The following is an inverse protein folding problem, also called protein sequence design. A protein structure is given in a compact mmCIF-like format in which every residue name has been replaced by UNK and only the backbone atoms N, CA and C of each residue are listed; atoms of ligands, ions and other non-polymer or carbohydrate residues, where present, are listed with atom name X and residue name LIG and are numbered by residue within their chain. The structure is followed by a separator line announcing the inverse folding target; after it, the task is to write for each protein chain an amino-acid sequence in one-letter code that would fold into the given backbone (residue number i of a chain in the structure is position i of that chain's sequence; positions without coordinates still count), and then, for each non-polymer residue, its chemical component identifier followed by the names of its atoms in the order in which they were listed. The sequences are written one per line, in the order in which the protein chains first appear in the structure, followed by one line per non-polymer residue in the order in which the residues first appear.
data_IF_076268042958
#
_entry.id   IF_076268042958
#
_cell.length_a   1.000
_cell.length_b   1.000
_cell.length_c   1.000
_cell.angle_alpha   90.00
_cell.angle_beta   90.00
_cell.angle_gamma   90.00
#
_symmetry.space_group_name_H-M   'P 1'
#
loop_
_entity.id
_entity.type
_entity.pdbx_description
1 polymer ?
#
# COMPACT_ATOMS: atom_id res chain seq x y z
N UNK A 1 16.65 17.98 -12.22
CA UNK A 1 15.82 16.64 -10.90
C UNK A 1 15.56 15.52 -11.39
N UNK A 2 16.05 14.81 -10.86
CA UNK A 2 15.78 13.36 -10.95
C UNK A 2 14.17 12.55 -10.64
N UNK A 3 13.75 12.35 -11.85
CA UNK A 3 12.59 11.83 -11.74
C UNK A 3 12.53 10.51 -11.16
N UNK A 4 13.90 9.75 -11.18
CA UNK A 4 13.70 8.21 -10.39
C UNK A 4 14.16 8.19 -9.23
N UNK A 5 13.80 7.81 -8.55
CA UNK A 5 13.43 7.61 -7.00
C UNK A 5 14.13 5.71 -6.92
N UNK A 6 15.22 5.13 -6.58
CA UNK A 6 15.28 3.96 -6.52
C UNK A 6 14.76 3.41 -4.97
N UNK A 7 14.46 2.16 -5.05
CA UNK A 7 13.77 1.50 -4.15
C UNK A 7 14.74 1.09 -2.95
N UNK A 8 14.49 1.53 -1.61
CA UNK A 8 15.40 0.57 -0.53
C UNK A 8 14.86 -1.35 -0.77
N UNK A 9 15.66 -1.87 0.03
CA UNK A 9 15.79 -3.37 0.16
C UNK A 9 14.94 -4.24 1.18
N UNK A 10 14.78 -3.60 2.05
CA UNK A 10 13.55 -4.27 3.14
C UNK A 10 12.66 -2.96 3.78
N UNK A 11 11.57 -3.46 4.67
CA UNK A 11 11.05 -2.49 5.14
C UNK A 11 10.05 -1.45 3.98
N UNK A 12 10.09 0.36 4.40
CA UNK A 12 9.85 1.15 3.30
C UNK A 12 10.81 1.21 2.37
N UNK A 13 10.60 0.51 1.47
CA UNK A 13 11.53 0.31 0.41
C UNK A 13 11.06 1.60 -0.59
N UNK A 14 9.96 1.95 -0.52
CA UNK A 14 10.01 3.88 -1.34
C UNK A 14 8.84 4.60 -0.26
N UNK A 15 9.41 5.59 -0.57
CA UNK A 15 8.62 6.77 0.36
C UNK A 15 8.79 8.18 -0.28
N UNK A 16 7.56 8.43 -1.08
CA UNK A 16 7.60 9.89 -1.81
C UNK A 16 6.99 10.96 -1.20
N UNK A 17 6.69 11.85 -0.47
CA UNK A 17 6.28 13.06 0.66
C UNK A 17 6.59 13.98 -1.42
N UNK A 18 4.99 14.60 -0.97
CA UNK A 18 4.89 16.30 -1.98
C UNK A 18 6.10 17.24 -1.65
N UNK A 19 6.92 16.94 -0.68
CA UNK A 19 7.85 17.77 0.21
C UNK A 19 9.05 17.06 -1.45
N UNK A 20 9.10 15.79 -1.30
CA UNK A 20 10.17 15.50 -2.06
C UNK A 20 9.96 15.39 -3.59
N UNK A 21 8.87 15.84 -4.11
CA UNK A 21 8.44 15.18 -5.53
C UNK A 21 8.08 17.00 -6.20
N UNK A 22 8.05 17.63 -5.40
CA UNK A 22 8.09 18.93 -5.75
C UNK A 22 6.47 19.13 -6.28
N UNK A 23 5.22 18.33 -6.13
CA UNK A 23 4.06 18.38 -6.36
C UNK A 23 3.17 18.55 -5.06
N UNK A 24 2.12 18.76 -5.21
CA UNK A 24 1.03 19.44 -3.96
C UNK A 24 0.55 18.30 -3.18
N UNK A 25 0.07 17.12 -4.04
CA UNK A 25 -0.98 16.32 -3.38
C UNK A 25 -0.93 14.80 -2.86
N UNK A 26 0.17 14.26 -3.89
CA UNK A 26 -0.02 12.93 -3.52
C UNK A 26 1.01 12.36 -3.21
N UNK A 27 1.02 11.38 -1.68
CA UNK A 27 2.00 10.82 -1.41
C UNK A 27 1.94 9.31 -1.86
N UNK A 28 3.01 8.69 -1.58
CA UNK A 28 3.46 7.48 -2.46
C UNK A 28 4.16 6.46 -1.38
N UNK A 29 3.83 6.07 -0.87
CA UNK A 29 4.43 4.47 -0.10
C UNK A 29 4.46 2.79 -0.33
N UNK A 30 5.62 3.01 -0.44
CA UNK A 30 5.65 1.18 -0.77
C UNK A 30 6.17 0.29 0.62
N UNK A 31 6.05 -0.85 1.38
CA UNK A 31 6.23 -1.62 2.13
C UNK A 31 6.23 -2.96 1.62
N UNK A 32 7.37 -3.61 2.42
CA UNK A 32 7.93 -4.79 2.02
C UNK A 32 7.75 -5.41 3.18
N UNK A 33 7.06 -6.38 3.50
CA UNK A 33 6.88 -6.78 5.07
C UNK A 33 7.29 -8.38 5.27
N UNK A 34 7.96 -8.44 5.87
CA UNK A 34 7.67 -10.51 5.98
C UNK A 34 6.68 -10.57 6.95
N UNK A 35 6.43 -12.06 7.07
CA UNK A 35 5.16 -12.19 7.80
C UNK A 35 5.52 -12.39 9.20
N UNK A 36 4.54 -11.78 10.03
CA UNK A 36 4.48 -11.48 11.07
C UNK A 36 4.51 -10.13 11.20
N UNK A 37 5.30 -8.96 10.31
CA UNK A 37 5.53 -7.86 10.86
C UNK A 37 4.40 -7.03 10.53
N UNK A 38 4.17 -6.00 11.90
CA UNK A 38 3.35 -4.66 11.46
C UNK A 38 3.41 -3.54 10.94
N UNK A 39 2.85 -2.52 10.51
CA UNK A 39 2.86 -1.21 10.35
C UNK A 39 2.15 -0.46 10.68
N UNK A 40 2.20 0.50 11.66
CA UNK A 40 1.16 1.66 12.21
C UNK A 40 1.59 2.75 10.87
N UNK A 41 0.67 2.81 10.66
CA UNK A 41 0.56 3.92 9.57
C UNK A 41 -0.63 5.41 10.06
N UNK A 42 -0.44 6.67 10.35
CA UNK A 42 -1.56 7.60 10.60
C UNK A 42 -1.70 8.31 9.75
N UNK A 43 -2.99 8.18 8.96
CA UNK A 43 -3.85 8.98 8.43
C UNK A 43 -3.63 10.67 8.72
N UNK A 44 -3.49 11.22 9.64
CA UNK A 44 -3.86 12.96 10.01
C UNK A 44 -4.51 13.25 9.26
N UNK A 45 -4.76 14.44 8.78
CA UNK A 45 -5.46 14.89 8.01
C UNK A 45 -5.26 14.22 6.66
N UNK A 46 -5.15 13.35 6.15
CA UNK A 46 -4.61 12.86 4.46
C UNK A 46 -5.66 11.48 4.77
N UNK A 47 -6.26 11.60 3.45
CA UNK A 47 -6.63 10.17 3.33
C UNK A 47 -5.95 9.00 2.56
N UNK A 48 -5.30 8.21 3.51
CA UNK A 48 -4.96 6.59 2.91
C UNK A 48 -5.53 6.09 1.94
N UNK A 49 -4.84 5.10 1.00
CA UNK A 49 -5.56 4.83 -0.15
C UNK A 49 -4.63 3.16 0.27
N UNK A 50 -4.93 2.37 0.70
CA UNK A 50 -4.08 0.81 0.85
C UNK A 50 -4.47 0.03 -0.47
N UNK A 51 -3.61 -0.48 -0.84
CA UNK A 51 -3.21 -1.49 -2.13
C UNK A 51 -2.42 -2.75 -1.64
N UNK A 52 -3.05 -3.70 -1.08
CA UNK A 52 -2.23 -4.64 -1.77
C UNK A 52 -1.53 -5.11 -2.88
N UNK A 53 0.01 -5.09 -3.14
CA UNK A 53 0.29 -5.47 -4.28
C UNK A 53 0.21 -6.99 -4.60
N UNK A 54 0.33 -7.64 -3.68
CA UNK A 54 0.98 -8.98 -3.82
C UNK A 54 0.87 -9.63 -2.16
N UNK A 55 0.22 -10.71 -1.79
CA UNK A 55 0.20 -11.52 -0.27
C UNK A 55 -0.50 -11.40 0.36
N UNK A 56 -0.73 -11.69 1.66
CA UNK A 56 -2.27 -11.49 2.50
C UNK A 56 -1.73 -10.66 3.55
N UNK A 57 -2.35 -9.94 4.13
CA UNK A 57 -2.61 -8.78 5.45
C UNK A 57 -3.66 -8.69 6.11
N UNK A 58 -3.38 -8.51 7.38
CA UNK A 58 -4.62 -7.90 8.05
C UNK A 58 -4.63 -6.31 8.44
N UNK A 59 -5.46 -5.44 8.03
CA UNK A 59 -5.64 -4.30 7.98
C UNK A 59 -6.70 -3.72 9.25
N UNK A 60 -6.45 -3.33 10.28
CA UNK A 60 -7.02 -3.07 11.39
C UNK A 60 -6.85 -0.88 11.33
N UNK A 61 -8.33 -0.62 11.28
CA UNK A 61 -8.46 0.88 11.61
C UNK A 61 -9.59 0.95 13.01
N UNK A 62 -9.38 2.34 13.27
CA UNK A 62 -10.19 3.05 14.37
C UNK A 62 -12.05 2.55 14.27
N UNK A 63 -12.29 2.30 12.91
CA UNK A 63 -13.65 1.90 12.62
C UNK A 63 -14.04 0.39 12.00
N UNK A 64 -12.87 -0.07 11.53
CA UNK A 64 -12.99 -1.39 10.89
C UNK A 64 -12.30 -2.26 10.78
N UNK A 65 -12.24 -3.61 10.69
CA UNK A 65 -10.99 -4.51 11.06
C UNK A 65 -11.40 -5.31 9.56
N UNK A 66 -10.75 -5.23 8.77
CA UNK A 66 -10.22 -6.24 7.56
C UNK A 66 -9.27 -7.06 7.72
N UNK A 67 -9.53 -8.52 8.50
CA UNK A 67 -8.49 -9.49 8.37
C UNK A 67 -8.67 -10.20 6.63
N UNK A 68 -7.15 -10.72 6.53
CA UNK A 68 -7.02 -11.84 5.47
C UNK A 68 -7.31 -11.40 4.04
N UNK A 69 -7.14 -9.67 3.88
CA UNK A 69 -7.15 -9.07 2.55
C UNK A 69 -5.64 -9.79 1.34
N UNK A 70 -6.36 -9.67 0.27
CA UNK A 70 -4.87 -10.17 -0.59
C UNK A 70 -5.89 -11.67 -0.88
N UNK A 71 -5.51 -11.58 -2.29
CA UNK A 71 -5.59 -13.28 -3.15
C UNK A 71 -4.49 -13.85 -3.66
N UNK A 72 -4.01 -13.20 -4.27
CA UNK A 72 -2.80 -13.27 -4.98
C UNK A 72 -1.28 -13.08 -4.48
N UNK A 73 -0.52 -14.10 -4.93
CA UNK A 73 0.94 -14.02 -3.71
C UNK A 73 1.98 -13.36 -5.12
N UNK A 74 1.64 -13.24 -6.33
CA UNK A 74 2.32 -12.21 -7.23
C UNK A 74 1.31 -11.63 -8.11
N UNK A 75 1.84 -10.15 -8.25
CA UNK A 75 1.11 -9.58 -9.37
C UNK A 75 1.01 -9.81 -10.83
N UNK A 76 2.02 -11.01 -10.97
CA UNK A 76 1.93 -11.67 -12.28
C UNK A 76 0.94 -13.00 -12.65
N UNK A 77 0.59 -13.41 -11.73
CA UNK A 77 -0.76 -14.23 -11.32
C UNK A 77 -1.83 -13.74 -12.14
N UNK A 78 -1.87 -14.72 -13.71
CA UNK A 78 -2.67 -14.15 -14.63
C UNK A 78 -4.36 -14.36 -14.14
N UNK A 79 -4.70 -14.04 -13.38
CA UNK A 79 -6.33 -14.12 -12.96
C UNK A 79 -6.79 -12.58 -14.11
N UNK A 80 -7.62 -13.52 -15.07
CA UNK A 80 -8.65 -12.57 -16.42
C UNK A 80 -9.05 -11.60 -15.75
N UNK A 81 -8.63 -10.32 -15.99
CA UNK A 81 -9.56 -9.17 -16.58
C UNK A 81 -10.61 -9.51 -16.02
N UNK A 82 -11.08 -8.71 -15.10
CA UNK A 82 -12.54 -8.74 -15.48
C UNK A 82 -13.54 -8.25 -13.91
N UNK A 83 -13.22 -9.70 -12.86
CA UNK A 83 -14.43 -9.71 -11.97
C UNK A 83 -13.62 -9.83 -10.33
N UNK A 84 -12.30 -9.97 -10.26
CA UNK A 84 -12.03 -10.55 -8.97
C UNK A 84 -10.16 -10.67 -8.61
N UNK A 85 -10.41 -8.88 -8.57
CA UNK A 85 -9.82 -8.45 -7.99
C UNK A 85 -10.41 -8.20 -7.11
N UNK A 86 -10.32 -8.39 -6.03
CA UNK A 86 -10.49 -7.38 -4.53
C UNK A 86 -10.39 -6.07 -4.80
N UNK A 87 -10.94 -5.59 -5.02
CA UNK A 87 -10.39 -4.15 -5.48
C UNK A 87 -11.37 -3.56 -4.14
N UNK A 88 -10.92 -3.60 -3.04
CA UNK A 88 -11.20 -3.25 -1.78
C UNK A 88 -9.75 -2.45 -2.27
N UNK A 89 -10.14 -0.93 -2.52
CA UNK A 89 -9.28 0.14 -1.89
C UNK A 89 -9.89 0.39 -0.85
N UNK A 90 -8.99 0.22 0.47
CA UNK A 90 -9.35 0.50 2.12
C UNK A 90 -8.91 2.21 1.51
N UNK A 91 -9.95 2.75 1.54
CA UNK A 91 -10.02 4.02 2.06
C UNK A 91 -9.96 4.32 3.43
N UNK A 92 -9.09 4.68 4.02
CA UNK A 92 -8.66 4.49 5.77
C UNK A 92 -8.94 6.89 5.65
N UNK A 93 -9.58 6.65 6.70
CA UNK A 93 -9.55 7.81 7.08
C UNK A 93 -9.70 7.72 8.71
#
# INVERSE_FOLDING_TARGET
MSLLAKSRKEGQIQHITPQSAGWRYIGFDVWMLKKGQTVTLESGDRELCLVLVAGLASVKTQHADFPNLGKRMSPFERTRRGRSTSRRRIKLR
#
